data_IF_364954715092
#
_entry.id   IF_364954715092
#
_cell.length_a   1.000
_cell.length_b   1.000
_cell.length_c   1.000
_cell.angle_alpha   90.00
_cell.angle_beta   90.00
_cell.angle_gamma   90.00
#
_symmetry.space_group_name_H-M   'P 1'
#
loop_
_entity.id
_entity.type
_entity.pdbx_description
1 polymer ?
#
# COMPACT_ATOMS: atom_id res chain seq x y z
N UNK A 1 2.46 -4.20 23.37
CA UNK A 1 2.38 -4.16 22.44
C UNK A 1 2.29 -3.01 21.68
N UNK A 2 3.56 -2.63 20.58
CA UNK A 2 3.53 -1.15 20.01
C UNK A 2 2.56 -0.63 19.32
N UNK A 3 2.01 0.63 19.49
CA UNK A 3 0.57 1.15 19.36
C UNK A 3 0.70 0.89 17.54
N UNK A 4 -0.84 1.19 17.03
CA UNK A 4 -0.37 1.29 15.40
C UNK A 4 -0.01 2.77 15.13
N UNK A 5 0.69 2.89 14.70
CA UNK A 5 1.24 4.79 14.19
C UNK A 5 0.36 5.26 12.79
N UNK A 6 0.05 4.33 12.34
CA UNK A 6 -0.70 4.85 10.44
C UNK A 6 -1.59 3.50 9.94
N UNK A 7 -2.28 3.89 9.31
CA UNK A 7 -2.84 2.93 8.53
C UNK A 7 -3.14 2.94 7.02
N UNK A 8 -2.84 2.44 6.11
CA UNK A 8 -2.83 2.21 4.96
C UNK A 8 -3.84 1.60 4.06
N UNK A 9 -5.06 1.95 3.45
CA UNK A 9 -5.58 1.50 2.27
C UNK A 9 -4.96 1.19 1.33
N UNK A 10 -4.86 0.00 0.51
CA UNK A 10 -4.32 0.14 -0.65
C UNK A 10 -5.63 -0.60 -1.13
N UNK A 11 -5.80 -0.37 -2.47
CA UNK A 11 -6.75 -0.60 -3.46
C UNK A 11 -6.64 -0.56 -4.84
N UNK A 12 -6.52 -2.00 -5.33
CA UNK A 12 -6.01 -2.22 -6.94
C UNK A 12 -7.66 -2.46 -7.62
N UNK A 13 -7.81 -2.12 -9.03
CA UNK A 13 -9.29 -1.85 -9.48
C UNK A 13 -9.49 -2.70 -10.79
N UNK A 14 -9.68 -3.71 -10.37
CA UNK A 14 -9.76 -4.94 -11.51
C UNK A 14 -10.80 -4.19 -12.68
N UNK A 15 -10.52 -4.53 -13.89
CA UNK A 15 -11.28 -4.45 -14.90
C UNK A 15 -12.48 -5.80 -15.37
N UNK A 16 -13.82 -5.71 -16.05
CA UNK A 16 -14.64 -7.30 -16.39
C UNK A 16 -14.30 -8.50 -16.08
N UNK A 17 -12.27 -8.64 -16.47
CA UNK A 17 -11.96 -9.96 -16.16
C UNK A 17 -10.98 -10.01 -15.27
N UNK A 18 -10.62 -8.72 -14.19
CA UNK A 18 -9.75 -8.78 -13.68
C UNK A 18 -10.28 -8.55 -12.06
N UNK A 19 -9.99 -8.98 -10.73
CA UNK A 19 -10.37 -9.31 -9.89
C UNK A 19 -10.17 -7.48 -8.90
N UNK A 20 -10.95 -6.81 -8.68
CA UNK A 20 -10.34 -5.52 -7.75
C UNK A 20 -9.81 -5.66 -6.36
N UNK A 21 -8.93 -5.98 -5.63
CA UNK A 21 -9.07 -5.96 -4.45
C UNK A 21 -8.58 -4.86 -3.70
N UNK A 22 -8.78 -5.15 -2.17
CA UNK A 22 -8.85 -4.04 -0.96
C UNK A 22 -7.99 -4.70 -0.38
N UNK A 23 -6.71 -3.68 0.52
CA UNK A 23 -6.12 -4.19 1.84
C UNK A 23 -6.31 -3.22 2.49
N UNK A 24 -6.22 -3.58 3.93
CA UNK A 24 -5.28 -2.49 5.25
C UNK A 24 -4.11 -3.11 5.36
N UNK A 25 -3.32 -2.12 5.77
CA UNK A 25 -1.83 -2.73 6.11
C UNK A 25 -1.54 -1.36 7.25
N UNK A 26 -1.66 -1.83 8.67
CA UNK A 26 -1.45 -0.98 9.68
C UNK A 26 0.56 -1.00 9.61
N UNK A 27 1.00 0.28 9.97
CA UNK A 27 2.75 0.44 10.36
C UNK A 27 2.47 0.53 11.53
N UNK A 28 3.70 0.06 12.05
CA UNK A 28 4.08 -0.61 13.65
C UNK A 28 5.63 0.04 13.81
N UNK A 29 6.14 0.42 14.86
CA UNK A 29 7.70 0.44 15.08
C UNK A 29 7.87 -0.54 15.77
N UNK A 30 9.67 -1.21 15.46
CA UNK A 30 9.64 -1.99 16.48
C UNK A 30 11.33 -1.80 16.36
N UNK A 31 11.81 -1.71 17.68
CA UNK A 31 13.52 -1.61 17.80
C UNK A 31 13.70 -3.08 18.08
N UNK A 32 14.87 -3.15 17.05
CA UNK A 32 15.66 -4.64 16.52
C UNK A 32 16.18 -5.56 17.72
N UNK A 33 16.88 -4.82 18.77
CA UNK A 33 17.06 -5.46 19.78
C UNK A 33 17.39 -4.44 20.64
N UNK A 34 16.99 -4.49 22.21
CA UNK A 34 17.11 -3.48 23.87
C UNK A 34 19.01 -3.02 23.68
N UNK A 35 19.43 -3.68 22.96
CA UNK A 35 21.31 -3.45 22.61
C UNK A 35 21.66 -2.50 21.54
N UNK A 36 20.55 -2.75 20.72
CA UNK A 36 20.78 -2.00 19.48
C UNK A 36 20.30 -0.73 19.31
N UNK A 37 20.18 0.19 20.18
CA UNK A 37 19.57 1.37 20.44
C UNK A 37 20.63 2.29 19.63
N UNK A 38 20.41 2.25 18.64
CA UNK A 38 20.63 3.42 17.42
C UNK A 38 19.15 4.19 17.50
N UNK A 39 18.81 5.29 18.23
CA UNK A 39 17.05 5.80 17.68
C UNK A 39 17.15 6.26 16.21
N UNK A 40 18.22 6.24 15.43
CA UNK A 40 18.69 6.59 13.90
C UNK A 40 17.82 4.63 13.40
N UNK A 41 17.78 4.18 13.83
CA UNK A 41 17.13 2.35 13.24
C UNK A 41 15.60 2.18 13.68
N UNK A 42 14.58 3.07 14.40
CA UNK A 42 13.56 2.57 14.10
C UNK A 42 13.31 2.03 12.63
N UNK A 43 12.97 0.88 12.82
CA UNK A 43 12.29 -0.14 11.43
C UNK A 43 10.58 0.17 11.64
N UNK A 44 10.16 0.40 10.59
CA UNK A 44 9.06 -0.08 10.37
C UNK A 44 8.29 -1.35 10.35
N UNK A 45 7.58 -1.82 10.55
CA UNK A 45 6.94 -3.16 10.10
C UNK A 45 5.53 -3.08 9.75
N UNK A 46 4.94 -3.92 8.75
CA UNK A 46 3.76 -3.32 8.17
C UNK A 46 2.88 -5.04 8.29
N UNK A 47 1.55 -4.73 8.58
CA UNK A 47 0.89 -5.63 9.27
C UNK A 47 -0.78 -5.89 8.67
N UNK A 48 -0.62 -6.60 7.38
CA UNK A 48 -1.74 -6.53 6.88
C UNK A 48 -3.06 -7.30 7.59
N UNK A 49 -3.98 -6.42 8.26
CA UNK A 49 -5.04 -6.63 8.40
C UNK A 49 -6.21 -7.24 8.52
N UNK A 50 -6.15 -6.37 7.33
CA UNK A 50 -7.32 -7.04 6.29
C UNK A 50 -7.15 -7.31 5.01
N UNK A 51 -7.88 -7.85 4.27
CA UNK A 51 -7.85 -8.57 2.34
C UNK A 51 -9.14 -8.49 2.18
N UNK A 52 -10.02 -8.28 1.27
CA UNK A 52 -10.77 -8.48 0.45
C UNK A 52 -10.78 -8.21 -1.44
N UNK A 53 -10.84 -9.77 -2.20
CA UNK A 53 -10.90 -9.91 -3.32
C UNK A 53 -12.48 -9.72 -3.61
N UNK A 54 -12.77 -8.92 -4.27
CA UNK A 54 -14.33 -8.93 -4.91
C UNK A 54 -14.39 -9.54 -6.43
N UNK A 55 -15.68 -10.14 -5.92
CA UNK A 55 -16.14 -11.22 -7.57
C UNK A 55 -15.84 -10.27 -8.57
N UNK A 56 -15.87 -11.24 -9.43
CA UNK A 56 -15.51 -10.79 -11.54
C UNK A 56 -17.03 -10.03 -11.36
N UNK A 57 -17.43 -8.80 -12.09
CA UNK A 57 -18.45 -7.97 -12.13
C UNK A 57 -18.91 -7.78 -11.19
N UNK A 58 -18.34 -7.48 -10.08
CA UNK A 58 -18.61 -6.70 -8.93
C UNK A 58 -18.97 -5.27 -9.27
N UNK A 59 -20.18 -4.62 -9.48
CA UNK A 59 -20.37 -3.26 -9.91
C UNK A 59 -19.14 -2.49 -8.82
N UNK A 60 -18.31 -1.13 -9.50
CA UNK A 60 -17.84 -0.68 -8.65
C UNK A 60 -18.23 -0.21 -7.87
N UNK A 61 -19.84 0.92 -8.17
CA UNK A 61 -20.01 1.41 -6.60
C UNK A 61 -20.26 0.19 -5.71
N UNK A 62 -20.02 -0.71 -5.34
CA UNK A 62 -20.29 -1.66 -4.05
C UNK A 62 -18.96 -1.64 -3.88
N UNK A 63 -17.84 -1.72 -4.58
CA UNK A 63 -16.07 -1.50 -4.27
C UNK A 63 -15.78 0.11 -3.51
N UNK A 64 -16.52 0.85 -4.23
CA UNK A 64 -16.85 2.19 -3.51
C UNK A 64 -17.62 2.00 -2.14
N UNK A 65 -18.60 1.65 -1.90
CA UNK A 65 -19.26 1.92 -0.78
C UNK A 65 -18.85 0.79 0.56
N UNK A 66 -18.06 -0.13 -0.02
CA UNK A 66 -16.87 -0.99 0.54
C UNK A 66 -15.36 0.09 1.20
N UNK A 67 -15.14 0.31 0.42
CA UNK A 67 -13.94 1.68 0.80
C UNK A 67 -14.53 2.79 1.91
N UNK A 68 -15.26 3.20 1.86
CA UNK A 68 -16.07 4.62 2.29
C UNK A 68 -16.57 3.64 4.26
N UNK A 69 -17.06 2.15 3.75
CA UNK A 69 -17.70 1.40 4.91
C UNK A 69 -16.03 1.32 5.89
N UNK A 70 -15.22 0.88 5.41
CA UNK A 70 -13.56 0.41 6.32
C UNK A 70 -13.65 1.66 6.59
N UNK A 71 -13.33 2.77 5.52
CA UNK A 71 -12.50 4.02 6.28
C UNK A 71 -13.55 4.54 7.35
N UNK A 72 -14.54 4.69 7.54
CA UNK A 72 -15.67 5.41 8.43
C UNK A 72 -15.73 3.74 10.01
N UNK A 73 -14.80 3.24 9.76
CA UNK A 73 -14.76 2.15 10.79
C UNK A 73 -14.24 2.81 12.02
N UNK A 74 -14.71 2.81 13.02
CA UNK A 74 -13.86 3.52 14.69
C UNK A 74 -12.33 2.84 14.40
N UNK A 75 -12.05 2.08 14.21
CA UNK A 75 -10.75 1.30 14.51
C UNK A 75 -9.86 2.45 13.84
N UNK A 76 -10.23 3.07 12.75
CA UNK A 76 -9.37 4.12 11.73
C UNK A 76 -9.56 5.32 12.25
N UNK A 77 -10.36 5.66 13.53
CA UNK A 77 -10.28 6.66 14.22
C UNK A 77 -8.90 7.51 15.21
N UNK A 78 -8.63 7.97 15.66
CA UNK A 78 -7.29 7.93 16.23
C UNK A 78 -6.05 8.05 15.71
N UNK A 79 -5.91 7.50 14.55
CA UNK A 79 -4.62 7.31 13.61
C UNK A 79 -4.53 7.68 12.71
N UNK A 80 -3.36 7.69 12.06
CA UNK A 80 -2.73 8.23 10.65
C UNK A 80 -3.45 7.40 9.84
N UNK A 81 -4.18 8.04 8.70
CA UNK A 81 -4.80 7.05 7.78
C UNK A 81 -4.58 7.29 6.46
N UNK A 82 -4.34 6.80 5.29
CA UNK A 82 -4.20 7.19 3.96
C UNK A 82 -4.52 6.15 3.20
N UNK A 83 -5.42 6.55 2.20
CA UNK A 83 -6.10 5.66 0.90
C UNK A 83 -5.16 6.04 -0.32
N UNK A 84 -4.79 5.10 -0.83
CA UNK A 84 -4.23 4.18 -2.15
C UNK A 84 -4.73 3.81 -3.03
N UNK A 85 -5.22 4.11 -4.20
CA UNK A 85 -5.55 3.25 -5.38
C UNK A 85 -5.01 3.68 -6.50
N UNK A 86 -5.26 2.43 -7.13
CA UNK A 86 -4.96 2.10 -8.91
C UNK A 86 -5.95 3.10 -9.44
N UNK A 87 -4.98 4.30 -10.42
CA UNK A 87 -6.37 5.07 -11.40
C UNK A 87 -5.25 4.49 -12.27
N UNK A 88 -5.30 3.83 -13.10
CA UNK A 88 -4.64 3.21 -14.17
C UNK A 88 -5.90 2.56 -15.15
N UNK A 89 -6.47 3.41 -16.26
CA UNK A 89 -7.39 3.23 -17.24
C UNK A 89 -8.72 2.98 -16.18
N UNK A 90 -9.85 2.13 -15.78
CA UNK A 90 -11.18 2.05 -15.06
C UNK A 90 -10.96 2.63 -13.84
N UNK A 91 -9.49 2.39 -13.06
CA UNK A 91 -9.79 3.31 -11.76
C UNK A 91 -9.78 4.66 -11.29
N UNK A 92 -9.43 5.55 -12.26
CA UNK A 92 -9.69 7.09 -12.40
C UNK A 92 -11.12 7.35 -11.61
N UNK A 93 -12.14 7.13 -12.47
CA UNK A 93 -13.77 6.73 -12.20
C UNK A 93 -14.09 6.63 -11.07
N UNK A 94 -13.66 5.30 -10.75
CA UNK A 94 -13.79 4.75 -8.99
C UNK A 94 -13.13 5.46 -8.66
N UNK A 95 -12.00 5.89 -7.98
CA UNK A 95 -11.27 6.83 -6.84
C UNK A 95 -12.41 8.26 -7.26
N UNK A 96 -12.98 8.58 -8.44
CA UNK A 96 -13.76 9.92 -8.12
C UNK A 96 -14.80 9.74 -7.59
N UNK A 97 -15.52 8.13 -7.37
CA UNK A 97 -16.95 8.00 -6.71
C UNK A 97 -16.36 7.65 -5.32
N UNK A 98 -15.15 7.16 -4.90
CA UNK A 98 -14.70 6.96 -3.60
C UNK A 98 -14.81 8.55 -2.75
N UNK A 99 -14.16 9.25 -3.53
CA UNK A 99 -13.71 10.60 -3.07
C UNK A 99 -15.08 11.68 -3.01
N UNK A 100 -16.14 11.28 -4.13
CA UNK A 100 -17.60 12.07 -3.33
C UNK A 100 -18.13 10.98 -2.23
N UNK A 101 -17.46 10.10 -1.81
CA UNK A 101 -17.68 9.33 -0.13
C UNK A 101 -16.69 10.10 0.75
N UNK A 102 -16.35 11.10 0.99
CA UNK A 102 -15.37 11.64 1.79
C UNK A 102 -14.16 11.06 2.16
N UNK A 103 -13.64 9.69 0.85
CA UNK A 103 -12.24 9.41 1.20
C UNK A 103 -11.19 9.85 0.45
N UNK A 104 -10.44 10.73 1.09
CA UNK A 104 -9.56 11.07 0.60
C UNK A 104 -8.75 10.02 -0.18
N UNK A 105 -8.47 10.05 -1.37
CA UNK A 105 -7.86 8.70 -2.09
C UNK A 105 -6.96 9.67 -3.09
N UNK A 106 -5.20 9.03 -2.99
CA UNK A 106 -4.09 9.17 -3.36
C UNK A 106 -4.05 8.22 -4.45
N UNK A 107 -3.85 9.10 -5.69
CA UNK A 107 -4.14 8.49 -7.39
C UNK A 107 -2.23 7.82 -7.17
N UNK A 108 -2.42 6.22 -7.88
CA UNK A 108 -1.09 5.71 -8.65
C UNK A 108 -1.46 5.25 -9.81
N UNK A 109 -1.08 5.95 -10.87
CA UNK A 109 -0.77 5.42 -12.30
C UNK A 109 0.22 4.08 -12.39
N UNK A 110 0.23 3.32 -12.55
CA UNK A 110 0.94 2.19 -12.78
C UNK A 110 1.51 1.77 -13.67
N UNK A 111 2.52 1.96 -14.21
CA UNK A 111 3.49 1.92 -15.49
C UNK A 111 4.18 1.36 -16.12
N UNK A 112 4.55 1.01 -16.91
CA UNK A 112 5.55 -0.36 -17.44
C UNK A 112 6.88 0.36 -17.14
N UNK A 113 7.77 2.00 -17.25
CA UNK A 113 8.75 2.42 -17.15
C UNK A 113 9.63 2.10 -16.18
N UNK A 114 10.21 3.66 -15.67
CA UNK A 114 11.65 2.70 -14.76
C UNK A 114 11.98 3.88 -13.76
N UNK A 115 11.03 5.10 -13.74
CA UNK A 115 10.98 6.17 -12.60
C UNK A 115 9.59 6.45 -12.42
N UNK A 116 9.97 6.86 -11.04
CA UNK A 116 8.51 7.71 -10.40
C UNK A 116 8.74 9.14 -10.40
N UNK A 117 7.41 9.29 -10.47
CA UNK A 117 7.06 10.58 -11.07
C UNK A 117 5.81 11.35 -10.50
N UNK A 118 5.64 12.40 -10.11
CA UNK A 118 4.67 13.24 -8.84
C UNK A 118 3.91 14.19 -10.04
N UNK A 119 2.74 14.11 -11.10
CA UNK A 119 2.72 15.00 -12.24
C UNK A 119 1.77 15.90 -11.31
N UNK A 120 0.82 15.67 -10.60
CA UNK A 120 -0.20 16.58 -9.62
C UNK A 120 0.14 16.40 -8.16
N UNK A 121 0.02 17.10 -7.30
CA UNK A 121 -0.78 16.47 -5.56
C UNK A 121 -1.50 15.51 -5.96
N UNK A 122 -0.98 14.62 -4.84
CA UNK A 122 -1.67 13.08 -4.37
C UNK A 122 -2.24 12.16 -5.91
N UNK A 123 -1.20 12.22 -6.62
CA UNK A 123 -1.03 11.63 -8.17
C UNK A 123 0.36 11.15 -8.08
N UNK A 124 0.11 9.89 -8.61
CA UNK A 124 1.94 9.00 -8.70
C UNK A 124 2.27 8.72 -9.96
N UNK A 125 3.10 8.54 -10.70
CA UNK A 125 3.13 7.41 -12.21
C UNK A 125 4.43 6.66 -11.10
N UNK A 126 4.34 5.38 -11.14
CA UNK A 126 4.79 4.42 -10.38
C UNK A 126 4.91 3.03 -10.53
N UNK A 127 6.41 2.70 -11.46
CA UNK A 127 6.58 1.28 -11.98
C UNK A 127 5.84 0.60 -11.20
N UNK A 128 5.52 -0.48 -11.92
CA UNK A 128 4.74 -1.99 -11.03
C UNK A 128 6.01 -2.73 -11.06
N UNK A 129 7.01 -2.46 -11.16
CA UNK A 129 8.00 -3.64 -10.97
C UNK A 129 9.10 -2.44 -9.46
N UNK A 130 8.79 -1.22 -9.20
CA UNK A 130 8.94 -0.36 -7.70
C UNK A 130 8.17 -0.95 -7.02
N UNK A 131 7.20 -1.13 -7.06
CA UNK A 131 5.94 -1.53 -6.15
C UNK A 131 6.20 -2.79 -6.13
N UNK A 132 6.17 -3.69 -6.27
CA UNK A 132 6.25 -5.81 -6.65
C UNK A 132 7.54 -5.47 -5.43
N UNK A 133 9.15 -4.86 -6.07
CA UNK A 133 10.11 -4.98 -5.74
C UNK A 133 10.24 -4.33 -4.34
N UNK A 134 9.52 -3.54 -3.61
CA UNK A 134 9.59 -2.94 -2.30
C UNK A 134 8.97 -3.96 -1.56
N UNK A 135 7.69 -4.51 -2.17
CA UNK A 135 6.98 -5.21 -1.41
C UNK A 135 7.77 -6.67 -0.72
N UNK A 136 8.42 -7.00 -1.86
CA UNK A 136 9.09 -8.09 -1.68
C UNK A 136 10.50 -8.38 -0.62
N UNK A 137 10.87 -7.25 -0.83
CA UNK A 137 12.11 -6.56 0.22
C UNK A 137 11.45 -6.58 1.28
N UNK A 138 10.34 -6.09 1.78
CA UNK A 138 10.02 -6.07 3.41
C UNK A 138 9.10 -7.57 3.40
N UNK A 139 8.94 -8.28 3.12
CA UNK A 139 8.58 -9.99 2.87
C UNK A 139 10.01 -10.62 3.59
N UNK A 140 11.49 -9.87 2.61
CA UNK A 140 12.09 -10.82 2.97
C UNK A 140 12.97 -10.60 3.94
N UNK A 141 13.26 -9.25 4.68
CA UNK A 141 13.51 -8.52 5.40
C UNK A 141 12.71 -8.61 6.69
N UNK A 142 11.52 -9.63 6.68
CA UNK A 142 10.95 -9.97 7.62
C UNK A 142 9.86 -8.59 8.25
N UNK A 143 9.63 -7.63 8.03
CA UNK A 143 8.97 -6.46 7.98
C UNK A 143 7.75 -6.27 7.27
N UNK A 144 6.72 -7.46 6.93
CA UNK A 144 5.96 -7.72 6.58
C UNK A 144 5.15 -8.66 6.76
N UNK A 145 4.36 -8.45 7.59
CA UNK A 145 3.63 -9.61 8.17
C UNK A 145 2.08 -9.92 7.88
N UNK A 146 1.20 -10.94 7.76
CA UNK A 146 0.37 -10.91 7.58
C UNK A 146 -0.40 -11.63 8.75
N UNK A 147 -1.52 -10.82 9.25
CA UNK A 147 -1.98 -11.03 10.71
C UNK A 147 -3.04 -12.55 10.47
N UNK A 148 -2.80 -13.44 12.03
CA UNK A 148 -3.53 -14.71 11.59
C UNK A 148 -4.82 -14.48 11.32
N UNK A 149 -5.59 -15.18 10.55
CA UNK A 149 -6.91 -15.52 9.97
C UNK A 149 -7.10 -14.30 9.39
N UNK A 150 -6.74 -13.68 8.47
CA UNK A 150 -6.90 -12.66 7.23
C UNK A 150 -7.19 -13.74 6.50
N UNK A 151 -8.43 -13.32 5.79
CA UNK A 151 -9.08 -14.17 4.42
C UNK A 151 -7.72 -14.05 3.28
N UNK A 152 -7.91 -14.31 2.36
CA UNK A 152 -7.28 -14.77 1.30
C UNK A 152 -5.73 -14.67 1.91
N UNK A 153 -5.40 -15.20 2.44
CA UNK A 153 -3.56 -15.23 3.37
C UNK A 153 -2.90 -15.98 2.16
N UNK A 154 -3.23 -17.19 2.15
CA UNK A 154 -3.10 -18.04 0.84
C UNK A 154 -2.52 -18.00 -0.67
N UNK A 155 -3.44 -17.05 -1.00
CA UNK A 155 -3.71 -16.71 -2.02
C UNK A 155 -2.65 -15.40 -2.24
N UNK A 156 -2.83 -14.86 -1.68
CA UNK A 156 -1.72 -13.40 -1.26
C UNK A 156 0.04 -14.12 -0.97
N UNK A 157 0.38 -15.22 -0.56
CA UNK A 157 1.11 -15.41 -0.78
C UNK A 157 1.56 -16.67 -1.78
N UNK A 158 0.94 -17.08 -2.90
CA UNK A 158 0.92 -17.79 -3.80
C UNK A 158 1.13 -16.45 -4.80
N UNK A 159 0.62 -15.50 -5.17
CA UNK A 159 0.65 -14.09 -5.62
C UNK A 159 1.74 -13.82 -5.42
N UNK A 160 2.21 -13.70 -4.42
CA UNK A 160 3.45 -12.68 -3.70
C UNK A 160 5.07 -14.43 -4.45
N UNK A 161 4.42 -15.29 -4.07
CA UNK A 161 5.96 -16.51 -4.78
C UNK A 161 5.90 -16.25 -5.92
N UNK A 162 4.81 -15.98 -6.53
CA UNK A 162 4.66 -15.98 -8.30
C UNK A 162 5.79 -14.79 -8.34
N UNK A 163 5.67 -13.38 -8.14
CA UNK A 163 6.81 -12.49 -8.10
C UNK A 163 8.08 -13.27 -7.78
N UNK A 164 8.20 -14.09 -8.83
CA UNK A 164 9.47 -14.88 -8.51
C UNK A 164 10.89 -14.70 -8.85
N UNK A 165 11.90 -15.08 -8.80
CA UNK A 165 13.88 -14.58 -8.86
C UNK A 165 14.15 -14.63 -10.74
N UNK A 166 13.45 -13.90 -11.77
CA UNK A 166 14.35 -14.01 -12.74
C UNK A 166 15.80 -13.89 -12.15
N UNK A 167 16.85 -14.43 -11.73
CA UNK A 167 18.12 -14.13 -12.00
C UNK A 167 18.46 -14.41 -13.52
N UNK A 168 18.44 -13.38 -14.21
CA UNK A 168 18.86 -13.65 -15.47
C UNK A 168 20.67 -13.83 -15.41
N UNK A 169 20.98 -14.93 -15.85
CA UNK A 169 22.37 -15.54 -15.45
C UNK A 169 22.83 -14.48 -16.39
N UNK A 170 23.27 -13.76 -17.51
CA UNK A 170 23.82 -12.77 -17.92
C UNK A 170 23.96 -11.06 -17.35
N UNK A 171 23.23 -10.88 -16.72
CA UNK A 171 23.04 -9.10 -16.43
C UNK A 171 22.97 -9.74 -14.70
N UNK A 172 23.51 -8.46 -13.98
CA UNK A 172 23.29 -8.11 -12.66
C UNK A 172 21.88 -7.39 -12.12
N UNK A 173 20.98 -7.68 -13.03
CA UNK A 173 19.96 -7.10 -13.28
C UNK A 173 18.90 -8.03 -12.45
N UNK A 174 18.00 -7.94 -11.05
CA UNK A 174 17.26 -8.70 -11.27
C UNK A 174 15.67 -8.14 -11.64
N UNK A 175 15.23 -8.68 -12.63
CA UNK A 175 13.87 -8.40 -12.94
C UNK A 175 12.81 -9.33 -12.21
N UNK A 176 11.34 -8.25 -11.82
CA UNK A 176 10.20 -9.29 -11.28
C UNK A 176 9.51 -9.02 -12.07
N UNK A 177 9.65 -9.85 -13.25
CA UNK A 177 8.61 -9.94 -13.82
C UNK A 177 7.46 -11.13 -13.24
N UNK A 178 5.76 -11.16 -13.15
CA UNK A 178 5.22 -12.35 -12.76
C UNK A 178 5.33 -13.64 -14.10
N UNK A 179 5.03 -14.73 -13.18
CA UNK A 179 5.41 -15.85 -14.80
C UNK A 179 4.39 -16.02 -14.87
N UNK A 180 4.50 -15.88 -16.35
CA UNK A 180 3.44 -15.39 -17.49
C UNK A 180 2.16 -16.32 -17.47
N UNK A 181 1.11 -15.55 -17.26
CA UNK A 181 -0.19 -15.90 -17.31
C UNK A 181 -0.92 -16.86 -17.19
N UNK A 182 -1.21 -16.90 -15.37
CA UNK A 182 -1.81 -18.06 -14.75
C UNK A 182 -2.69 -17.25 -12.88
N UNK A 183 -1.47 -16.13 -12.63
CA UNK A 183 -1.61 -15.85 -11.36
C UNK A 183 -2.08 -14.64 -10.98
N UNK A 184 -3.06 -14.63 -10.94
CA UNK A 184 -3.62 -12.71 -10.46
C UNK A 184 -2.98 -12.01 -9.26
N UNK A 185 -2.77 -10.86 -9.67
CA UNK A 185 -1.88 -10.09 -8.60
C UNK A 185 -2.34 -9.09 -8.23
N UNK A 186 -3.65 -8.73 -7.83
CA UNK A 186 -4.45 -7.98 -7.59
C UNK A 186 -4.45 -7.87 -5.93
N UNK A 187 -4.50 -8.77 -5.33
CA UNK A 187 -4.28 -8.69 -4.18
C UNK A 187 -2.70 -8.00 -3.47
N UNK A 188 -1.50 -8.82 -4.21
CA UNK A 188 -0.25 -8.62 -4.16
C UNK A 188 0.02 -6.64 -4.55
N UNK A 189 -0.98 -6.45 -5.47
CA UNK A 189 -1.09 -4.90 -5.76
C UNK A 189 -1.52 -4.01 -5.31
N UNK A 190 -2.81 -4.06 -4.52
CA UNK A 190 -2.99 -3.68 -3.28
C UNK A 190 -2.39 -3.86 -1.84
N UNK A 191 -1.90 -4.65 -2.02
CA UNK A 191 -0.45 -4.33 -0.47
C UNK A 191 0.69 -3.35 -1.06
N UNK A 192 0.93 -3.56 -2.18
CA UNK A 192 1.92 -2.72 -2.91
C UNK A 192 1.78 -1.59 -2.19
N UNK A 193 0.67 -1.01 -3.07
CA UNK A 193 0.05 0.36 -3.36
C UNK A 193 0.28 0.90 -2.08
N UNK A 194 -0.13 0.12 -1.05
CA UNK A 194 -0.20 0.52 0.48
C UNK A 194 1.53 0.60 1.09
N UNK A 195 1.80 -0.10 0.93
CA UNK A 195 3.40 -0.19 1.68
C UNK A 195 4.46 1.06 0.62
N UNK A 196 4.26 0.84 -0.52
CA UNK A 196 4.79 1.59 -1.12
C UNK A 196 4.98 3.36 -0.48
N UNK A 197 3.27 3.61 -0.68
CA UNK A 197 3.63 4.98 -0.11
C UNK A 197 3.79 5.77 1.45
N UNK A 198 3.29 4.17 2.14
CA UNK A 198 3.87 4.31 3.37
C UNK A 198 5.31 4.47 3.51
N UNK A 199 6.28 3.52 2.92
CA UNK A 199 7.90 4.22 2.97
C UNK A 199 8.25 5.07 2.54
N UNK A 200 7.72 5.71 1.30
CA UNK A 200 8.39 6.27 0.94
C UNK A 200 7.56 8.31 0.51
N UNK A 201 6.49 8.21 0.90
CA UNK A 201 5.75 9.50 1.14
C UNK A 201 4.90 9.75 3.03
N UNK A 202 4.99 8.32 3.43
CA UNK A 202 4.60 8.57 5.14
C UNK A 202 5.42 8.68 6.36
N UNK A 203 6.27 9.59 6.14
CA UNK A 203 7.83 9.14 6.68
C UNK A 203 7.57 8.76 8.20
N UNK A 204 7.97 8.44 9.00
CA UNK A 204 8.30 7.67 10.21
C UNK A 204 8.58 8.81 10.92
N UNK A 205 7.43 9.27 11.85
CA UNK A 205 7.81 9.96 13.31
C UNK A 205 9.25 9.66 14.19
N UNK A 206 10.57 9.83 13.85
CA UNK A 206 11.58 9.51 14.77
C UNK A 206 10.97 10.00 16.17
N UNK A 207 10.73 9.30 16.85
CA UNK A 207 10.69 9.91 18.40
C UNK A 207 11.80 9.52 19.13
N UNK A 208 12.82 10.89 18.55
CA UNK A 208 13.60 11.08 19.24
C UNK A 208 13.32 12.17 20.54
N UNK A 209 13.11 12.62 21.83
CA UNK A 209 12.67 13.03 23.00
C UNK A 209 13.28 14.66 22.85
N UNK A 210 12.90 15.10 21.58
CA UNK A 210 12.65 16.36 21.52
C UNK A 210 11.31 16.81 21.18
N UNK A 211 10.93 17.83 21.65
CA UNK A 211 9.50 18.66 21.38
C UNK A 211 9.21 19.35 19.76
N UNK A 212 8.89 18.29 18.89
CA UNK A 212 8.47 18.86 17.11
C UNK A 212 7.78 20.30 17.12
N UNK A 213 8.08 20.84 17.18
CA UNK A 213 7.81 22.51 16.67
C UNK A 213 6.69 21.95 14.89
N UNK A 214 5.31 22.07 15.43
CA UNK A 214 4.76 22.16 14.25
C UNK A 214 4.86 22.23 12.99
N UNK A 215 5.54 22.88 12.78
CA UNK A 215 6.19 24.11 11.89
C UNK A 215 6.68 23.53 10.37
N UNK A 216 7.09 22.03 10.64
CA UNK A 216 8.05 21.35 9.72
C UNK A 216 7.33 20.45 9.20
N UNK A 217 5.98 20.15 9.09
CA UNK A 217 4.64 19.51 8.25
C UNK A 217 4.27 20.60 7.68
N UNK A 218 4.99 20.72 6.10
CA UNK A 218 3.47 21.26 5.15
C UNK A 218 2.39 20.12 5.28
N UNK A 219 1.65 20.54 5.91
CA UNK A 219 0.29 19.83 6.13
C UNK A 219 -0.10 18.93 4.78
N UNK A 220 -0.32 17.72 4.91
CA UNK A 220 -1.00 17.21 3.62
C UNK A 220 -2.89 17.37 4.19
N UNK A 221 -2.94 18.34 3.26
CA UNK A 221 -4.41 19.03 3.27
C UNK A 221 -5.10 17.73 2.14
N UNK A 222 -6.18 16.98 2.64
CA UNK A 222 -6.43 15.82 1.75
C UNK A 222 -7.89 16.76 0.60
N UNK A 223 -8.28 18.01 0.93
CA UNK A 223 -9.50 18.64 0.52
C UNK A 223 -8.69 19.90 -0.13
N UNK A 224 -7.45 20.84 -0.30
CA UNK A 224 -6.58 21.58 -0.86
C UNK A 224 -7.61 22.96 -0.94
N UNK A 225 -7.37 22.90 0.86
CA UNK A 225 -8.04 24.07 1.20
C UNK A 225 -7.46 25.50 1.82
N UNK A 226 -5.85 25.28 1.29
CA UNK A 226 -5.17 26.50 1.20
C UNK A 226 -4.75 27.04 0.31
#
# INVERSE_FOLDING_TARGET
MAATEAVFVGLDIGRAQDYSALSIVARKWFTPNAEDIDPKRLLSRYYVMYMRRFELNTPYEIVEQEVARLWGMPEMNGTRNWAIGDMTGVGAPVMEGIRRKRVPMIGVVITGGETVSQPQPNEYHVPKEALVTQLVKLAQNGRLKVMKGVRYQDEFREELGAFGYKINKGSSTVSYESIENAVHDDLVISVALATWFAESHAPAKVMVGQSYKSDDYKSYDPYGRN
#
